data_IF_794592947943
#
_entry.id   IF_794592947943
#
_cell.length_a   1.000
_cell.length_b   1.000
_cell.length_c   1.000
_cell.angle_alpha   90.00
_cell.angle_beta   90.00
_cell.angle_gamma   90.00
#
_symmetry.space_group_name_H-M   'P 1'
#
loop_
_entity.id
_entity.type
_entity.pdbx_description
1 polymer ?
#
# COMPACT_ATOMS: atom_id res chain seq x y z
N UNK A 1 58.91 -4.76 59.39
CA UNK A 1 59.62 -3.89 59.40
C UNK A 1 58.80 -2.73 58.71
N UNK A 2 58.76 -1.69 58.99
CA UNK A 2 58.08 -0.42 58.11
C UNK A 2 56.32 -0.56 58.29
N UNK A 3 55.58 0.37 59.44
CA UNK A 3 54.66 0.86 59.65
C UNK A 3 55.56 2.57 58.91
N UNK A 4 53.53 3.12 58.40
CA UNK A 4 53.57 4.73 57.99
C UNK A 4 52.44 4.46 57.03
N UNK A 5 51.83 5.46 57.50
CA UNK A 5 51.07 6.41 57.99
C UNK A 5 50.05 7.01 57.76
N UNK A 6 49.28 7.71 59.04
CA UNK A 6 48.35 8.34 58.98
C UNK A 6 47.45 9.13 58.03
N UNK A 7 46.59 9.85 58.02
CA UNK A 7 45.49 10.88 57.90
C UNK A 7 44.19 10.90 57.76
N UNK A 8 43.88 11.35 59.03
CA UNK A 8 42.29 11.81 59.04
C UNK A 8 42.06 13.08 58.53
N UNK A 9 40.69 13.05 57.71
CA UNK A 9 39.76 14.05 58.18
C UNK A 9 38.29 13.80 57.06
N UNK A 10 37.63 14.27 57.66
CA UNK A 10 35.84 14.51 57.37
C UNK A 10 35.43 14.77 55.74
N UNK A 11 34.49 13.75 56.00
CA UNK A 11 32.94 14.66 55.09
C UNK A 11 31.87 14.51 56.05
N UNK A 12 31.66 15.47 55.64
CA UNK A 12 30.56 16.15 55.94
C UNK A 12 28.98 15.37 56.36
N UNK A 13 27.57 14.72 56.89
CA UNK A 13 26.65 14.36 56.67
C UNK A 13 26.04 15.68 56.01
N UNK A 14 26.00 15.75 54.73
CA UNK A 14 25.18 16.62 54.03
C UNK A 14 23.58 15.77 53.51
N UNK A 15 22.51 16.23 54.81
CA UNK A 15 21.57 15.60 53.97
C UNK A 15 21.08 16.03 52.82
N UNK A 16 20.84 14.97 51.92
CA UNK A 16 20.79 14.53 50.65
C UNK A 16 18.66 14.34 51.36
N UNK A 17 17.81 15.32 50.89
CA UNK A 17 16.57 14.68 50.94
C UNK A 17 16.39 13.54 49.98
N UNK A 18 15.73 12.54 50.96
CA UNK A 18 15.42 11.45 50.22
C UNK A 18 14.40 11.58 49.09
N UNK A 19 14.93 10.87 48.26
CA UNK A 19 14.84 11.34 46.11
C UNK A 19 13.39 10.46 46.63
N UNK A 20 12.14 11.20 46.45
CA UNK A 20 10.91 10.37 46.53
C UNK A 20 10.88 9.51 45.42
N UNK A 21 10.72 8.04 45.05
CA UNK A 21 10.86 7.25 44.50
C UNK A 21 9.70 7.42 43.07
N UNK A 22 8.63 8.51 43.42
CA UNK A 22 7.01 8.84 43.46
C UNK A 22 7.99 10.32 42.05
N UNK A 23 9.42 10.72 42.49
CA UNK A 23 10.13 11.59 40.83
C UNK A 23 10.13 10.66 39.95
N UNK A 24 10.74 9.37 40.30
CA UNK A 24 11.34 8.38 39.06
C UNK A 24 10.11 8.08 38.24
N UNK A 25 8.84 8.07 38.51
CA UNK A 25 7.56 7.31 38.21
C UNK A 25 6.53 7.74 37.34
N UNK A 26 6.69 8.68 36.41
CA UNK A 26 6.10 9.38 35.60
C UNK A 26 6.48 9.77 34.42
N UNK A 27 7.58 9.20 33.95
CA UNK A 27 7.34 9.37 32.18
C UNK A 27 7.21 8.11 31.69
N UNK A 28 5.20 8.31 32.22
CA UNK A 28 4.56 7.53 31.31
C UNK A 28 5.21 7.63 29.90
N UNK A 29 6.13 6.74 29.24
CA UNK A 29 6.02 6.72 27.66
C UNK A 29 5.16 7.48 27.11
N UNK A 30 5.32 8.64 26.30
CA UNK A 30 5.12 9.23 24.99
C UNK A 30 4.87 8.67 23.77
N UNK A 31 4.13 8.09 23.70
CA UNK A 31 3.96 6.80 23.20
C UNK A 31 2.48 6.48 23.07
N UNK A 32 1.52 7.77 22.50
CA UNK A 32 0.00 7.71 22.70
C UNK A 32 -0.19 6.55 22.08
N UNK A 33 -1.34 5.99 22.43
CA UNK A 33 -2.06 4.51 21.45
C UNK A 33 -1.52 4.61 20.29
N UNK A 34 -0.93 3.41 19.74
CA UNK A 34 -0.37 3.05 18.49
C UNK A 34 -1.55 3.13 17.35
N UNK A 35 -1.32 3.81 16.18
CA UNK A 35 -2.08 4.01 15.66
C UNK A 35 -2.93 2.49 14.97
N UNK A 36 -4.14 2.55 15.21
CA UNK A 36 -4.74 1.10 14.76
C UNK A 36 -5.28 1.35 13.27
N UNK A 37 -4.41 0.67 12.59
CA UNK A 37 -4.55 0.82 11.24
C UNK A 37 -5.60 0.21 10.60
N UNK A 38 -6.36 -0.64 10.58
CA UNK A 38 -7.15 -2.03 10.58
C UNK A 38 -8.36 -1.74 10.71
N UNK A 39 -8.58 -0.83 12.44
CA UNK A 39 -9.61 0.00 12.90
C UNK A 39 -9.91 1.05 12.30
N UNK A 40 -9.15 1.66 11.73
CA UNK A 40 -9.26 2.75 10.73
C UNK A 40 -9.74 3.15 9.33
N UNK A 41 -9.33 1.84 8.58
CA UNK A 41 -9.45 1.20 7.58
C UNK A 41 -11.21 0.44 7.40
N UNK A 42 -11.42 0.12 8.40
CA UNK A 42 -12.93 -0.93 8.24
C UNK A 42 -13.44 -0.88 7.05
N UNK A 43 -14.10 0.67 7.60
CA UNK A 43 -15.57 0.94 7.01
C UNK A 43 -15.13 0.98 5.66
N UNK A 44 -14.10 1.62 4.81
CA UNK A 44 -13.72 1.63 3.71
C UNK A 44 -13.72 0.39 2.62
N UNK A 45 -12.56 -0.35 3.67
CA UNK A 45 -12.60 -1.95 3.16
C UNK A 45 -13.31 -2.82 2.75
N UNK A 46 -14.88 -2.63 4.10
CA UNK A 46 -15.53 -3.50 3.97
C UNK A 46 -16.60 -2.97 3.06
N UNK A 47 -16.68 -1.55 2.73
CA UNK A 47 -17.70 -1.25 1.78
C UNK A 47 -17.14 -1.78 0.94
N UNK A 48 -16.05 -1.50 -0.08
CA UNK A 48 -15.22 -2.03 -0.74
C UNK A 48 -15.55 -3.73 -1.34
N UNK A 49 -15.14 -4.42 -0.26
CA UNK A 49 -15.46 -5.50 -0.54
C UNK A 49 -17.26 -6.08 -0.68
N UNK A 50 -17.86 -5.54 0.00
CA UNK A 50 -19.33 -6.32 -0.42
C UNK A 50 -19.49 -5.47 -1.44
N UNK A 51 -19.20 -4.18 -2.13
CA UNK A 51 -19.34 -3.86 -3.11
C UNK A 51 -18.52 -4.83 -4.33
N UNK A 52 -17.43 -5.64 -4.56
CA UNK A 52 -17.24 -6.13 -5.13
C UNK A 52 -17.30 -7.95 -5.30
N UNK A 53 -18.03 -8.34 -3.76
CA UNK A 53 -18.66 -9.83 -3.83
C UNK A 53 -19.99 -9.62 -4.63
N UNK A 54 -20.65 -8.79 -4.62
CA UNK A 54 -21.61 -8.79 -5.33
C UNK A 54 -21.67 -8.48 -6.46
N UNK A 55 -20.41 -8.39 -7.23
CA UNK A 55 -20.21 -7.96 -8.73
C UNK A 55 -19.81 -9.70 -9.16
N UNK A 56 -20.27 -9.74 -10.81
CA UNK A 56 -19.75 -11.35 -11.72
C UNK A 56 -18.56 -10.82 -11.99
N UNK A 57 -17.23 -11.46 -11.82
CA UNK A 57 -16.29 -12.06 -12.30
C UNK A 57 -15.82 -11.47 -13.58
N UNK A 58 -15.24 -10.93 -14.32
CA UNK A 58 -15.16 -10.51 -15.18
C UNK A 58 -13.25 -11.12 -15.86
N UNK A 59 -13.55 -11.80 -16.76
CA UNK A 59 -12.06 -12.33 -17.46
C UNK A 59 -11.29 -12.05 -18.53
N UNK A 60 -10.13 -12.10 -19.35
CA UNK A 60 -9.89 -12.05 -20.55
C UNK A 60 -10.80 -12.31 -21.56
N UNK A 61 -10.92 -13.42 -21.24
CA UNK A 61 -11.85 -14.27 -22.33
C UNK A 61 -13.51 -14.01 -22.48
N UNK A 62 -13.81 -13.09 -21.79
CA UNK A 62 -15.04 -12.02 -22.20
C UNK A 62 -15.15 -10.65 -23.19
N UNK A 63 -14.17 -11.00 -23.97
CA UNK A 63 -13.68 -9.89 -24.30
C UNK A 63 -12.81 -10.62 -25.74
N UNK A 64 -12.96 -9.93 -27.14
CA UNK A 64 -11.86 -10.42 -28.51
C UNK A 64 -11.90 -9.05 -29.15
N UNK A 65 -10.46 -8.83 -29.45
CA UNK A 65 -10.22 -7.86 -30.69
C UNK A 65 -9.77 -8.36 -31.65
N UNK A 66 -10.58 -8.15 -32.89
CA UNK A 66 -10.23 -8.71 -34.62
C UNK A 66 -9.17 -8.29 -34.79
N UNK A 67 -8.12 -7.12 -34.20
CA UNK A 67 -6.69 -6.78 -34.10
C UNK A 67 -5.93 -8.24 -33.58
N UNK A 68 -6.46 -8.70 -32.40
CA UNK A 68 -5.43 -9.51 -31.95
C UNK A 68 -4.92 -10.45 -32.13
N UNK A 69 -3.49 -11.08 -33.18
CA UNK A 69 -3.04 -11.82 -33.43
C UNK A 69 -2.95 -13.60 -32.15
N UNK A 70 -3.53 -13.25 -31.73
CA UNK A 70 -3.82 -14.54 -30.09
C UNK A 70 -5.01 -15.05 -30.17
N UNK A 71 -5.11 -15.83 -29.61
CA UNK A 71 -6.42 -16.60 -29.42
C UNK A 71 -7.21 -16.32 -27.86
N UNK A 72 -7.95 -16.82 -27.83
CA UNK A 72 -9.09 -16.40 -27.18
C UNK A 72 -8.28 -16.41 -25.56
N UNK A 73 -7.68 -16.94 -25.42
CA UNK A 73 -7.20 -16.99 -23.83
C UNK A 73 -5.46 -16.26 -23.64
N UNK A 74 -5.39 -15.81 -24.75
CA UNK A 74 -3.98 -14.94 -25.18
C UNK A 74 -4.58 -13.34 -24.70
N UNK A 75 -3.82 -12.62 -23.53
CA UNK A 75 -3.96 -11.22 -23.44
C UNK A 75 -3.40 -9.93 -24.60
N UNK A 76 -4.79 -9.73 -24.69
CA UNK A 76 -4.49 -8.53 -26.25
C UNK A 76 -4.94 -7.03 -25.52
N UNK A 77 -3.45 -5.88 -25.46
CA UNK A 77 -4.34 -4.48 -25.19
C UNK A 77 -3.51 -3.36 -26.42
N UNK A 78 -3.79 -2.43 -26.67
CA UNK A 78 -3.10 -1.72 -27.71
C UNK A 78 -2.59 -0.59 -26.63
N UNK A 79 -1.20 -0.05 -27.30
CA UNK A 79 -0.19 0.96 -26.15
C UNK A 79 -1.27 2.28 -26.61
N UNK A 80 -1.39 2.89 -25.37
CA UNK A 80 -2.54 4.54 -25.45
C UNK A 80 -1.84 5.27 -26.15
N UNK A 81 -0.77 5.95 -26.73
CA UNK A 81 -0.26 6.67 -27.56
C UNK A 81 -0.15 6.05 -29.13
N UNK A 82 -0.62 5.04 -29.50
CA UNK A 82 -0.83 4.57 -31.00
C UNK A 82 -1.86 5.18 -31.78
N UNK A 83 -1.67 6.15 -32.75
CA UNK A 83 -2.61 6.13 -33.25
C UNK A 83 -2.57 6.11 -35.11
N UNK A 84 -3.65 5.83 -35.77
CA UNK A 84 -3.86 6.00 -37.28
C UNK A 84 -2.96 6.97 -37.81
N UNK A 85 -2.30 6.66 -38.93
CA UNK A 85 -1.71 7.65 -39.92
C UNK A 85 -2.88 8.43 -40.59
N UNK A 86 -2.83 9.60 -40.63
CA UNK A 86 -3.77 10.26 -41.55
C UNK A 86 -3.51 10.68 -43.32
N UNK A 87 -2.23 10.38 -42.99
CA UNK A 87 -1.65 10.56 -44.58
C UNK A 87 -1.56 9.01 -44.85
N UNK A 88 -1.69 7.93 -44.16
CA UNK A 88 -1.45 6.60 -44.68
C UNK A 88 -2.28 5.53 -43.76
N UNK A 89 -3.84 5.35 -44.17
CA UNK A 89 -4.66 4.81 -43.16
C UNK A 89 -4.43 3.11 -43.03
N UNK A 90 -3.47 2.90 -44.07
CA UNK A 90 -3.32 1.05 -44.49
C UNK A 90 -1.46 0.75 -43.57
N UNK A 91 -0.70 2.19 -43.42
CA UNK A 91 0.28 1.87 -42.94
C UNK A 91 0.06 1.57 -41.19
N UNK A 92 1.51 1.56 -40.55
CA UNK A 92 2.12 0.94 -39.13
C UNK A 92 0.65 2.37 -38.63
N UNK A 93 1.12 2.41 -37.28
CA UNK A 93 0.53 3.30 -36.32
C UNK A 93 1.50 4.15 -36.17
N UNK A 94 1.32 5.07 -35.77
CA UNK A 94 2.63 6.58 -34.80
C UNK A 94 2.19 7.06 -33.83
N UNK A 95 2.86 6.85 -33.11
CA UNK A 95 2.71 7.30 -31.58
C UNK A 95 2.81 9.16 -31.80
N UNK A 96 1.52 9.20 -31.05
CA UNK A 96 1.64 10.67 -30.51
C UNK A 96 1.47 10.85 -28.56
N UNK A 97 2.55 11.43 -28.33
CA UNK A 97 3.07 11.01 -27.09
C UNK A 97 2.07 11.94 -25.90
N UNK A 98 1.29 11.39 -25.10
CA UNK A 98 0.60 12.23 -24.32
C UNK A 98 -0.99 12.45 -24.66
N UNK A 99 -1.38 11.86 -26.19
CA UNK A 99 -2.39 11.81 -26.30
C UNK A 99 -3.02 10.27 -26.35
N UNK A 100 -3.87 10.26 -25.75
CA UNK A 100 -4.56 8.59 -25.45
C UNK A 100 -5.74 8.66 -26.81
N UNK A 101 -5.10 7.62 -27.63
CA UNK A 101 -6.53 6.87 -28.75
C UNK A 101 -7.46 6.52 -27.99
N UNK A 102 -8.63 6.74 -28.01
CA UNK A 102 -10.19 6.44 -27.26
C UNK A 102 -10.28 5.36 -28.34
N UNK A 103 -10.08 4.50 -29.49
CA UNK A 103 -10.13 3.70 -29.78
C UNK A 103 -9.86 2.34 -29.94
N UNK A 104 -8.83 2.54 -28.55
CA UNK A 104 -7.72 1.33 -28.62
C UNK A 104 -8.65 0.36 -27.93
N UNK A 105 -8.23 -0.78 -28.11
CA UNK A 105 -8.50 -1.99 -27.39
C UNK A 105 -7.96 -2.15 -25.85
N UNK A 106 -8.80 -1.76 -25.20
CA UNK A 106 -7.86 -1.93 -23.51
C UNK A 106 -8.89 -2.70 -22.79
N UNK A 107 -9.80 -3.66 -23.19
CA UNK A 107 -10.73 -4.35 -22.65
C UNK A 107 -10.10 -5.42 -21.64
N UNK A 108 -9.24 -6.25 -22.15
CA UNK A 108 -8.12 -7.44 -21.21
C UNK A 108 -7.26 -6.54 -20.35
N UNK A 109 -6.94 -5.14 -20.17
CA UNK A 109 -6.30 -4.54 -19.70
C UNK A 109 -6.94 -3.91 -18.04
N UNK A 110 -8.55 -3.49 -18.83
CA UNK A 110 -9.46 -3.25 -17.60
C UNK A 110 -9.86 -4.42 -17.05
N UNK A 111 -10.21 -5.51 -17.69
CA UNK A 111 -10.45 -6.89 -16.81
C UNK A 111 -9.05 -7.10 -16.05
N UNK A 112 -7.75 -7.10 -16.53
CA UNK A 112 -6.91 -7.22 -15.67
C UNK A 112 -6.83 -6.43 -13.98
N UNK A 113 -6.93 -5.05 -14.47
CA UNK A 113 -6.90 -3.96 -13.62
C UNK A 113 -8.16 -4.21 -12.43
N UNK A 114 -9.14 -4.42 -13.19
CA UNK A 114 -10.34 -4.95 -11.87
C UNK A 114 -9.85 -6.06 -11.24
N UNK A 115 -9.85 -7.27 -11.65
CA UNK A 115 -9.55 -8.31 -10.95
C UNK A 115 -8.01 -7.70 -10.18
N UNK A 116 -7.43 -6.82 -10.22
CA UNK A 116 -6.25 -6.81 -8.96
C UNK A 116 -7.62 -5.71 -7.91
N UNK A 117 -7.89 -4.84 -8.12
CA UNK A 117 -8.44 -3.94 -6.55
C UNK A 117 -9.36 -5.02 -6.43
N UNK A 118 -10.00 -5.44 -7.31
CA UNK A 118 -11.16 -6.64 -6.13
C UNK A 118 -10.44 -7.65 -5.36
N UNK A 119 -9.49 -8.59 -5.98
CA UNK A 119 -8.65 -9.47 -5.11
C UNK A 119 -8.07 -8.77 -3.64
N UNK A 120 -7.36 -7.35 -3.62
CA UNK A 120 -6.65 -6.72 -3.05
C UNK A 120 -7.73 -6.23 -1.72
N UNK A 121 -8.94 -5.54 -2.22
CA UNK A 121 -10.21 -5.82 -1.10
C UNK A 121 -10.41 -6.59 -0.35
N UNK A 122 -10.46 -7.68 -1.31
CA UNK A 122 -11.29 -8.92 -0.43
C UNK A 122 -10.75 -9.86 0.06
N UNK A 123 -8.98 -9.18 -0.17
CA UNK A 123 -8.19 -10.01 0.72
C UNK A 123 -8.12 -9.31 1.66
N UNK A 124 -7.91 -7.93 1.76
CA UNK A 124 -7.47 -6.59 3.11
C UNK A 124 -8.82 -7.26 3.46
N UNK A 125 -10.45 -7.70 3.40
CA UNK A 125 -11.56 -7.56 4.06
C UNK A 125 -11.26 -8.78 5.00
N UNK A 126 -10.81 -9.89 4.47
CA UNK A 126 -10.75 -11.36 5.04
C UNK A 126 -9.45 -10.90 6.27
N UNK A 127 -8.75 -10.38 6.20
CA UNK A 127 -7.40 -10.13 7.27
C UNK A 127 -8.17 -8.97 8.35
N UNK A 128 -9.13 -8.42 8.18
CA UNK A 128 -9.29 -7.46 9.13
C UNK A 128 -10.47 -7.81 9.92
N UNK A 129 -11.36 -8.72 8.93
CA UNK A 129 -12.42 -9.68 9.99
C UNK A 129 -11.59 -10.83 10.49
N UNK A 130 -12.63 -11.11 11.81
CA UNK A 130 -12.35 -12.35 12.74
C UNK A 130 -12.55 -13.60 11.90
#
# INVERSE_FOLDING_TARGET
MTVKKNILLLFVLVFIPSWNAAVVLKIKSVHGDSFNLSSFEKERVLTAADKYLAEVPVTITSSTSPRSGGGKHDFFSEGDYWWPDSANLAGPYVQRDGMTNPDNFIAHRKAMVRFSIQSAALTAAYKITP
#
